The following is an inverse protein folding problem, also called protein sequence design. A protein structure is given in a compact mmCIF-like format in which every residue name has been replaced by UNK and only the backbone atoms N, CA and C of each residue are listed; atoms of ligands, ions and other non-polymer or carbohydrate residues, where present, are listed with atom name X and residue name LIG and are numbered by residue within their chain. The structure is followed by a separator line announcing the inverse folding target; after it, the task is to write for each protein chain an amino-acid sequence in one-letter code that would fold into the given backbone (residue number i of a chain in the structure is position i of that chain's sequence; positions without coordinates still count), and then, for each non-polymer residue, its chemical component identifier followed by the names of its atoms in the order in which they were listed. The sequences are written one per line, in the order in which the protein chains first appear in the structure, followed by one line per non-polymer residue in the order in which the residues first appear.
data_IF_819245425302
#
_entry.id   IF_819245425302
#
_cell.length_a   1.000
_cell.length_b   1.000
_cell.length_c   1.000
_cell.angle_alpha   90.00
_cell.angle_beta   90.00
_cell.angle_gamma   90.00
#
_symmetry.space_group_name_H-M   'P 1'
#
loop_
_entity.id
_entity.type
_entity.pdbx_description
1 polymer ?
#
# COMPACT_ATOMS: atom_id res chain seq x y z
N UNK A 1 14.53 -0.19 -15.49
CA UNK A 1 13.37 -1.18 -15.01
C UNK A 1 12.15 -1.35 -15.85
N UNK A 2 12.40 -0.47 -16.88
CA UNK A 2 11.30 -1.10 -18.21
C UNK A 2 11.51 -2.12 -18.92
N UNK A 3 12.68 -2.87 -18.39
CA UNK A 3 12.88 -3.98 -19.77
C UNK A 3 12.43 -5.24 -18.88
N UNK A 4 12.75 -4.95 -17.53
CA UNK A 4 11.95 -6.13 -16.46
C UNK A 4 10.49 -6.11 -15.99
N UNK A 5 10.26 -4.65 -16.50
CA UNK A 5 8.87 -4.76 -16.11
C UNK A 5 7.93 -4.85 -17.21
N UNK A 6 8.35 -4.80 -18.39
CA UNK A 6 8.14 -5.64 -19.70
C UNK A 6 8.11 -7.07 -20.11
N UNK A 7 8.85 -7.39 -19.48
CA UNK A 7 8.99 -9.11 -19.24
C UNK A 7 8.64 -9.53 -17.75
N UNK A 8 7.81 -8.41 -17.10
CA UNK A 8 6.55 -9.26 -16.10
C UNK A 8 6.98 -9.65 -14.60
N UNK A 9 8.70 -9.38 -14.84
CA UNK A 9 9.28 -9.64 -13.34
C UNK A 9 9.45 -8.77 -12.19
N UNK A 10 9.34 -9.25 -11.00
CA UNK A 10 9.50 -8.13 -10.03
C UNK A 10 10.74 -7.37 -9.68
N UNK A 11 11.87 -7.85 -10.20
CA UNK A 11 12.87 -6.64 -10.27
C UNK A 11 13.96 -7.35 -10.53
N UNK A 12 15.41 -6.87 -10.33
CA UNK A 12 16.65 -7.14 -10.47
C UNK A 12 17.85 -7.71 -9.15
N UNK A 13 18.11 -8.55 -9.35
CA UNK A 13 19.29 -9.56 -8.28
C UNK A 13 20.60 -8.37 -9.06
N UNK A 14 21.12 -7.76 -8.70
CA UNK A 14 22.63 -6.93 -8.86
C UNK A 14 23.83 -7.73 -8.29
N UNK A 15 24.72 -8.40 -8.57
CA UNK A 15 25.97 -9.03 -7.85
C UNK A 15 27.15 -8.25 -8.64
N UNK A 16 28.39 -8.01 -7.91
CA UNK A 16 29.34 -7.85 -8.10
C UNK A 16 30.14 -8.95 -8.60
N UNK A 17 30.68 -8.24 -9.69
CA UNK A 17 31.41 -9.34 -10.49
C UNK A 17 32.50 -10.20 -9.74
N UNK A 18 33.53 -9.11 -8.87
CA UNK A 18 34.29 -9.84 -8.62
C UNK A 18 34.17 -10.31 -7.20
N UNK A 19 33.05 -10.26 -6.75
CA UNK A 19 32.61 -11.03 -5.31
C UNK A 19 32.52 -12.34 -5.21
N UNK A 20 32.74 -12.71 -3.91
CA UNK A 20 33.13 -14.36 -3.53
C UNK A 20 31.53 -14.61 -3.02
N UNK A 21 31.11 -15.88 -3.34
CA UNK A 21 30.24 -16.10 -2.74
C UNK A 21 30.45 -16.32 -0.92
N UNK A 22 29.28 -15.55 -0.38
CA UNK A 22 29.44 -15.64 1.09
C UNK A 22 28.24 -15.99 1.52
N UNK A 23 27.96 -17.03 2.32
CA UNK A 23 26.73 -17.39 3.74
C UNK A 23 26.43 -16.29 4.28
N UNK A 24 25.30 -15.57 4.83
CA UNK A 24 24.98 -14.81 5.56
C UNK A 24 24.71 -13.22 5.03
N UNK A 25 25.04 -12.28 6.31
CA UNK A 25 24.55 -11.11 5.31
C UNK A 25 25.62 -10.29 4.37
N UNK A 26 25.28 -9.75 3.29
CA UNK A 26 26.39 -9.53 2.28
C UNK A 26 25.45 -8.50 1.82
N UNK A 27 26.48 -7.37 1.20
CA UNK A 27 25.89 -5.87 0.41
C UNK A 27 26.83 -5.93 -0.60
N UNK A 28 26.89 -7.34 -1.70
CA UNK A 28 27.86 -7.50 -2.51
C UNK A 28 26.21 -8.08 -3.87
N UNK A 29 24.90 -7.94 -3.47
CA UNK A 29 23.92 -8.78 -3.72
C UNK A 29 22.93 -7.37 -3.84
N UNK A 30 22.49 -6.61 -4.76
CA UNK A 30 21.66 -5.46 -4.19
C UNK A 30 20.04 -6.56 -5.11
N UNK A 31 19.07 -6.15 -4.23
CA UNK A 31 17.98 -6.48 -4.67
C UNK A 31 17.34 -5.53 -5.19
N UNK A 32 16.75 -4.56 -6.21
CA UNK A 32 16.17 -3.97 -6.54
C UNK A 32 14.56 -4.04 -7.30
N UNK A 33 13.78 -3.82 -6.59
CA UNK A 33 11.77 -4.41 -6.86
C UNK A 33 11.51 -3.41 -7.80
N UNK A 34 10.75 -3.73 -8.42
CA UNK A 34 9.61 -2.83 -9.25
C UNK A 34 8.55 -2.29 -8.89
N UNK A 35 8.44 -1.41 -8.23
CA UNK A 35 7.23 -0.57 -7.76
C UNK A 35 6.34 0.13 -8.89
N UNK A 36 5.03 0.27 -8.11
CA UNK A 36 4.12 1.32 -8.99
C UNK A 36 2.99 1.78 -8.34
N UNK A 37 3.16 3.29 -8.31
CA UNK A 37 2.33 4.07 -7.89
C UNK A 37 0.46 3.97 -7.93
N UNK A 38 -0.48 3.76 -7.75
CA UNK A 38 -1.41 3.59 -7.87
C UNK A 38 -2.83 4.38 -7.00
N UNK A 39 -3.65 5.10 -7.70
CA UNK A 39 -4.45 5.85 -7.35
C UNK A 39 -5.99 4.78 -6.99
N UNK A 40 -5.77 4.83 -5.58
CA UNK A 40 -6.90 3.84 -5.29
C UNK A 40 -8.04 4.36 -3.90
N UNK A 41 -9.18 3.96 -3.74
CA UNK A 41 -10.24 4.19 -2.62
C UNK A 41 -10.02 3.93 -1.53
N UNK A 42 -9.87 4.62 -0.72
CA UNK A 42 -10.37 4.61 0.95
C UNK A 42 -11.11 3.97 1.13
N UNK A 43 -11.44 2.77 1.64
CA UNK A 43 -12.42 1.92 2.01
C UNK A 43 -12.47 1.84 3.55
N UNK A 44 -11.65 1.91 3.94
CA UNK A 44 -11.41 1.89 5.56
C UNK A 44 -9.94 2.33 6.04
N UNK A 45 -10.33 2.31 7.56
CA UNK A 45 -8.66 2.41 8.40
C UNK A 45 -8.39 1.06 9.35
N UNK A 46 -7.96 0.10 9.67
CA UNK A 46 -7.36 -0.77 10.61
C UNK A 46 -6.84 -0.32 11.42
N UNK A 47 -6.92 0.01 12.96
CA UNK A 47 -6.47 0.27 14.00
C UNK A 47 -6.47 -0.59 15.17
N UNK A 48 -5.19 -1.50 15.19
CA UNK A 48 -5.54 -2.62 16.97
C UNK A 48 -4.33 -1.58 17.87
N UNK A 49 -4.64 -1.53 18.85
CA UNK A 49 -3.59 -1.25 19.90
C UNK A 49 -2.64 -1.99 20.14
N UNK A 50 -1.31 -0.81 19.56
CA UNK A 50 0.25 -2.05 19.95
C UNK A 50 0.16 -2.92 18.69
N UNK A 51 -0.75 -2.45 17.45
CA UNK A 51 -0.32 -3.39 16.09
C UNK A 51 0.06 -1.80 15.16
N UNK A 52 0.55 -1.60 14.03
CA UNK A 52 0.47 -0.86 13.38
C UNK A 52 -0.87 -0.13 12.62
N UNK A 53 -0.62 0.66 11.95
CA UNK A 53 -2.40 0.82 10.95
C UNK A 53 -2.28 0.57 9.49
N UNK A 54 -3.31 0.41 9.40
CA UNK A 54 -3.20 -0.06 7.87
C UNK A 54 -4.76 0.93 7.51
N UNK A 55 -4.49 1.25 5.85
CA UNK A 55 -5.41 1.55 4.80
C UNK A 55 -6.08 0.43 4.44
N UNK A 56 -6.89 0.56 4.47
CA UNK A 56 -7.80 -0.87 3.35
C UNK A 56 -8.16 0.16 2.37
N UNK A 57 -7.75 -0.76 1.02
CA UNK A 57 -7.79 -0.29 0.08
C UNK A 57 -9.00 -0.68 -1.28
N UNK A 58 -9.39 -0.26 -1.55
CA UNK A 58 -10.56 -0.17 -2.79
C UNK A 58 -9.68 0.45 -4.34
N UNK A 59 -10.59 -0.80 -5.38
CA UNK A 59 -10.51 -0.29 -6.92
C UNK A 59 -11.31 0.76 -6.55
N UNK A 60 -11.03 1.67 -7.75
CA UNK A 60 -11.74 3.06 -7.79
C UNK A 60 -13.40 3.06 -8.60
N UNK A 61 -14.13 3.75 -7.98
CA UNK A 61 -15.31 3.29 -8.13
C UNK A 61 -16.35 2.55 -8.34
N UNK A 62 -15.64 1.08 -8.43
CA UNK A 62 -16.35 -0.26 -7.54
C UNK A 62 -16.50 -0.36 -6.21
N UNK A 63 -15.14 0.15 -5.44
CA UNK A 63 -15.22 0.16 -4.12
C UNK A 63 -14.57 -1.52 -3.62
N UNK A 64 -14.38 -2.15 -4.62
CA UNK A 64 -13.96 -3.88 -4.07
C UNK A 64 -12.82 -4.07 -4.13
N UNK A 65 -12.40 -4.60 -2.71
CA UNK A 65 -11.33 -4.79 -1.91
C UNK A 65 -9.82 -5.48 -2.73
N UNK A 66 -8.75 -4.58 -2.61
CA UNK A 66 -7.72 -5.09 -3.85
C UNK A 66 -6.53 -4.85 -2.25
N UNK A 67 -6.82 -4.66 -1.51
CA UNK A 67 -5.41 -5.36 -0.27
C UNK A 67 -5.49 -4.06 0.87
N UNK A 68 -4.28 -4.29 1.96
CA UNK A 68 -4.49 -3.49 2.42
C UNK A 68 -3.14 -2.84 2.71
N UNK A 69 -2.78 -0.94 2.58
CA UNK A 69 -1.16 -0.71 2.20
C UNK A 69 -1.53 -0.08 4.15
N UNK A 70 0.21 -0.32 4.30
CA UNK A 70 0.81 0.45 5.55
C UNK A 70 1.06 2.19 5.88
N UNK A 71 0.55 2.37 6.69
CA UNK A 71 0.77 3.81 6.76
C UNK A 71 1.73 4.34 7.16
N UNK A 72 2.56 4.72 6.06
CA UNK A 72 4.23 5.23 6.26
C UNK A 72 3.84 7.06 6.32
N UNK A 73 2.69 7.03 6.40
CA UNK A 73 2.52 8.79 6.68
C UNK A 73 3.50 9.10 8.03
N UNK A 74 3.69 10.53 7.67
CA UNK A 74 4.26 10.97 9.01
C UNK A 74 2.87 11.64 9.74
N UNK A 75 3.49 12.30 11.04
CA UNK A 75 2.65 12.57 12.26
C UNK A 75 1.35 13.50 12.03
N UNK A 76 1.71 14.30 11.22
CA UNK A 76 0.30 15.20 11.18
C UNK A 76 -0.45 14.48 9.64
N UNK A 77 0.05 14.38 8.76
CA UNK A 77 -0.47 13.89 7.50
C UNK A 77 -1.59 12.64 8.24
N UNK A 78 -0.79 11.31 9.37
CA UNK A 78 -1.08 10.43 9.93
C UNK A 78 -2.91 11.09 10.60
N UNK A 79 -2.56 11.97 11.67
CA UNK A 79 -3.15 13.10 12.15
C UNK A 79 -4.99 13.90 11.38
N UNK A 80 -4.26 14.18 10.47
CA UNK A 80 -5.43 14.23 9.14
C UNK A 80 -6.08 13.48 8.56
N UNK A 81 -5.17 12.24 7.84
CA UNK A 81 -6.14 10.78 7.46
C UNK A 81 -7.18 10.53 8.67
N UNK A 82 -6.99 10.65 10.31
CA UNK A 82 -7.51 9.84 11.23
C UNK A 82 -9.16 11.38 11.31
N UNK A 83 -8.82 12.44 11.15
CA UNK A 83 -9.73 13.13 11.00
C UNK A 83 -10.66 13.02 10.03
N UNK A 84 -10.08 12.63 8.86
CA UNK A 84 -11.08 12.55 7.71
C UNK A 84 -12.11 11.57 7.74
N UNK A 85 -11.48 10.50 8.29
CA UNK A 85 -11.71 9.62 7.99
C UNK A 85 -13.32 9.41 9.37
N UNK A 86 -12.89 9.86 10.48
CA UNK A 86 -13.96 9.91 11.38
C UNK A 86 -15.61 10.76 10.61
N UNK A 87 -14.63 12.26 10.23
CA UNK A 87 -15.59 12.84 9.10
C UNK A 87 -16.16 12.26 7.86
N UNK A 88 -15.94 11.82 7.60
CA UNK A 88 -16.12 10.49 6.42
C UNK A 88 -16.62 8.82 6.85
N UNK A 89 -17.02 8.76 7.98
CA UNK A 89 -17.20 7.38 8.38
C UNK A 89 -18.73 7.06 8.21
N UNK A 90 -18.27 5.92 7.19
CA UNK A 90 -19.69 5.31 6.88
C UNK A 90 -19.77 3.62 6.72
N UNK A 91 -20.48 2.83 5.86
CA UNK A 91 -21.14 1.64 6.50
C UNK A 91 -20.05 0.85 5.60
N UNK A 92 -19.64 -0.76 5.93
CA UNK A 92 -18.44 -1.24 5.56
C UNK A 92 -19.16 -2.09 4.20
N UNK A 93 -17.76 -2.02 3.06
CA UNK A 93 -18.09 -2.19 1.81
C UNK A 93 -18.06 -3.83 1.66
N UNK A 94 -19.24 -4.57 0.98
CA UNK A 94 -19.85 -5.83 0.62
C UNK A 94 -18.58 -6.80 0.28
N UNK A 95 -18.64 -7.73 1.28
CA UNK A 95 -17.61 -8.88 1.13
C UNK A 95 -16.63 -8.72 2.05
N UNK A 96 -16.38 -7.58 3.09
CA UNK A 96 -15.71 -7.56 4.10
C UNK A 96 -15.93 -7.31 5.50
N UNK A 97 -15.26 -8.55 6.25
CA UNK A 97 -15.66 -8.61 7.62
C UNK A 97 -14.13 -8.44 8.16
N UNK A 98 -14.63 -7.09 9.03
CA UNK A 98 -12.92 -6.27 9.80
C UNK A 98 -13.63 -5.75 10.91
N UNK A 99 -12.97 -6.54 12.22
CA UNK A 99 -13.47 -6.09 13.28
C UNK A 99 -12.94 -4.23 14.25
N UNK A 100 -11.87 -4.57 13.57
CA UNK A 100 -11.02 -3.39 14.34
C UNK A 100 -10.64 -2.25 13.12
N UNK A 101 -11.81 -1.92 12.27
CA UNK A 101 -11.60 -0.92 10.96
C UNK A 101 -12.95 0.02 11.36
N UNK A 102 -12.24 1.19 11.08
CA UNK A 102 -13.26 2.48 10.70
C UNK A 102 -13.47 2.63 9.22
N UNK A 103 -14.35 2.31 8.83
CA UNK A 103 -15.26 2.26 7.12
C UNK A 103 -15.24 3.89 7.10
N UNK A 104 -15.48 3.96 6.04
CA UNK A 104 -14.99 5.31 5.20
C UNK A 104 -15.95 5.79 4.18
N UNK A 105 -16.72 6.37 4.10
CA UNK A 105 -17.79 7.00 3.12
C UNK A 105 -17.09 6.94 1.32
N UNK A 106 -17.84 6.59 0.54
CA UNK A 106 -17.04 7.23 -0.91
C UNK A 106 -16.56 8.46 -1.25
N UNK A 107 -15.60 8.61 -1.48
CA UNK A 107 -15.10 10.25 -1.68
C UNK A 107 -13.28 10.78 -1.25
N UNK A 108 -12.62 9.68 -0.42
CA UNK A 108 -11.25 9.49 0.04
C UNK A 108 -10.42 8.97 -1.30
N UNK A 109 -9.36 9.09 -1.44
CA UNK A 109 -8.71 8.50 -2.56
C UNK A 109 -6.88 8.54 -1.73
N UNK A 110 -6.78 7.53 -2.07
CA UNK A 110 -5.17 7.54 -1.71
C UNK A 110 -3.99 7.38 -2.84
N UNK A 111 -2.77 7.54 -2.74
CA UNK A 111 -1.62 7.64 -3.57
C UNK A 111 -1.17 6.21 -2.92
N UNK A 112 -0.74 5.11 -3.52
CA UNK A 112 -0.53 3.56 -2.86
C UNK A 112 0.83 3.37 -3.90
N UNK A 113 1.94 2.85 -3.11
CA UNK A 113 3.20 2.20 -3.74
C UNK A 113 3.41 0.98 -3.00
N UNK A 114 3.27 0.16 -4.26
CA UNK A 114 2.86 -1.48 -4.13
C UNK A 114 3.72 -2.11 -4.96
N UNK A 115 4.15 -3.36 -5.13
CA UNK A 115 4.62 -4.29 -5.81
C UNK A 115 3.76 -4.90 -7.10
N UNK A 116 4.67 -4.10 -8.24
CA UNK A 116 4.00 -4.50 -9.91
C UNK A 116 3.47 -5.93 -10.14
N UNK A 117 2.55 -6.23 -10.53
CA UNK A 117 1.88 -7.51 -11.23
C UNK A 117 1.20 -8.54 -10.46
N UNK A 118 0.72 -8.16 -9.58
CA UNK A 118 -0.07 -8.89 -9.12
C UNK A 118 -1.56 -8.27 -8.55
N UNK A 119 -2.71 -9.45 -8.54
CA UNK A 119 -3.98 -8.65 -8.74
C UNK A 119 -4.38 -8.12 -6.85
N UNK A 120 -3.46 -8.42 -6.15
CA UNK A 120 -4.23 -7.30 -4.99
C UNK A 120 -2.46 -7.12 -4.43
N UNK A 121 -2.90 -5.97 -3.71
CA UNK A 121 -1.78 -5.50 -3.11
C UNK A 121 -0.47 -5.98 -2.44
N UNK A 122 0.58 -6.25 -2.42
CA UNK A 122 1.36 -6.73 -1.88
C UNK A 122 2.89 -5.42 -1.16
N UNK A 123 3.14 -5.69 -0.63
CA UNK A 123 3.83 -4.67 0.21
C UNK A 123 3.93 -3.14 -0.02
N UNK A 124 2.29 -2.78 0.28
CA UNK A 124 1.78 -2.03 -0.13
C UNK A 124 1.89 -0.95 0.97
N UNK A 125 2.16 0.58 0.50
CA UNK A 125 2.09 1.79 1.65
C UNK A 125 1.61 2.52 1.12
N UNK A 126 0.72 3.53 1.58
CA UNK A 126 0.10 5.23 1.63
C UNK A 126 0.60 5.83 1.78
N UNK A 127 1.39 6.78 0.06
CA UNK A 127 2.41 7.75 0.14
C UNK A 127 1.64 9.29 0.62
N UNK A 128 0.04 8.90 0.01
CA UNK A 128 -0.45 10.28 0.48
C UNK A 128 -2.13 10.31 0.01
N UNK A 129 -3.16 11.31 0.32
CA UNK A 129 -4.63 11.08 0.22
C UNK A 129 -5.45 12.87 0.09
N UNK A 130 -6.39 12.31 -0.47
CA UNK A 130 -7.05 13.30 -1.07
C UNK A 130 -8.61 13.32 -1.13
N UNK A 131 -9.28 14.21 -1.58
CA UNK A 131 -10.64 14.45 -1.43
C UNK A 131 -11.12 14.40 -2.91
N UNK A 132 -11.85 13.28 -3.19
CA UNK A 132 -12.36 13.90 -4.86
C UNK A 132 -14.05 14.81 -4.71
N UNK A 133 -13.46 15.91 -4.47
CA UNK A 133 -14.77 16.74 -5.18
C UNK A 133 -16.27 16.72 -5.77
#
# INVERSE_FOLDING_TARGET
FYLVDQAGLEGIVSKRLGSKYRSGNTTAWLKTKSYTLSDLELLGVERERGKPAFALMGEPGTRKYVGSAFITLNREMRERLWKRVQEHAGPAPEGVKRQATTWVKPGLKGHVKHLRGEDKLRHASLQDFWEEN
#
